data_IF_490889903899
#
_entry.id   IF_490889903899
#
_cell.length_a   1.000
_cell.length_b   1.000
_cell.length_c   1.000
_cell.angle_alpha   90.00
_cell.angle_beta   90.00
_cell.angle_gamma   90.00
#
_symmetry.space_group_name_H-M   'P 1'
#
loop_
_entity.id
_entity.type
_entity.pdbx_description
1 polymer ?
#
# COMPACT_ATOMS: atom_id res chain seq x y z
N UNK A 1 26.03 21.48 -16.45
CA UNK A 1 25.71 20.80 -17.70
C UNK A 1 25.80 19.21 -17.92
N UNK A 2 25.24 18.66 -17.75
CA UNK A 2 25.79 16.78 -18.13
C UNK A 2 25.83 16.57 -19.16
N UNK A 3 26.98 16.03 -19.55
CA UNK A 3 27.37 15.50 -20.57
C UNK A 3 27.10 14.22 -21.24
N UNK A 4 26.48 13.93 -20.29
CA UNK A 4 25.69 12.58 -20.97
C UNK A 4 24.49 12.36 -21.88
N UNK A 5 23.76 13.62 -21.84
CA UNK A 5 22.84 13.99 -22.58
C UNK A 5 22.94 14.29 -23.77
N UNK A 6 22.25 13.21 -24.71
CA UNK A 6 22.29 13.59 -26.78
C UNK A 6 22.42 14.54 -27.04
N UNK A 7 22.51 14.78 -28.51
CA UNK A 7 22.73 15.94 -28.89
C UNK A 7 21.40 16.90 -29.10
N UNK A 8 20.09 16.53 -29.02
CA UNK A 8 18.56 17.58 -28.85
C UNK A 8 18.38 17.20 -27.70
N UNK A 9 19.66 18.28 -26.91
CA UNK A 9 19.11 18.46 -25.47
C UNK A 9 18.06 19.61 -25.43
N UNK A 10 16.80 20.28 -24.42
CA UNK A 10 16.08 21.14 -24.60
C UNK A 10 16.40 21.77 -22.89
N UNK A 11 17.17 22.76 -22.75
CA UNK A 11 17.01 23.44 -21.19
C UNK A 11 16.12 23.69 -20.31
N UNK A 12 16.25 22.63 -19.37
CA UNK A 12 14.67 23.16 -18.37
C UNK A 12 15.52 24.12 -17.57
N UNK A 13 15.09 25.14 -16.48
CA UNK A 13 15.16 25.92 -15.93
C UNK A 13 14.23 25.41 -14.57
N UNK A 14 14.37 24.25 -13.40
CA UNK A 14 13.79 24.04 -12.65
C UNK A 14 13.55 24.90 -11.58
N UNK A 15 12.10 25.27 -10.76
CA UNK A 15 11.77 25.63 -9.87
C UNK A 15 10.70 24.98 -9.00
N UNK A 16 11.71 24.77 -7.68
CA UNK A 16 10.70 24.20 -6.19
C UNK A 16 9.62 25.36 -6.12
N UNK A 17 8.53 25.19 -6.11
CA UNK A 17 7.29 25.54 -5.84
C UNK A 17 6.53 25.27 -4.41
N UNK A 18 7.31 24.19 -4.02
CA UNK A 18 6.74 23.77 -3.03
C UNK A 18 7.36 22.03 -2.73
N UNK A 19 7.73 21.75 -1.92
CA UNK A 19 8.69 20.70 -1.08
C UNK A 19 7.73 20.17 0.21
N UNK A 20 7.09 18.56 0.09
CA UNK A 20 6.46 17.68 0.67
C UNK A 20 7.68 17.26 2.02
N UNK A 21 7.04 17.46 3.26
CA UNK A 21 7.62 16.80 4.19
C UNK A 21 6.95 16.00 5.07
N UNK A 22 7.29 14.61 5.57
CA UNK A 22 7.15 13.90 6.57
C UNK A 22 6.90 14.58 7.84
N UNK A 23 5.79 14.93 8.24
CA UNK A 23 5.47 15.00 9.89
C UNK A 23 6.56 14.29 10.73
N UNK A 24 6.96 15.25 11.80
CA UNK A 24 8.38 14.38 12.78
C UNK A 24 7.37 12.87 13.21
N UNK A 25 6.05 13.40 13.83
CA UNK A 25 5.37 12.82 15.07
C UNK A 25 4.78 11.51 13.98
N UNK A 26 4.49 11.86 12.94
CA UNK A 26 3.89 10.59 11.74
C UNK A 26 4.02 8.94 12.30
N UNK A 27 5.21 8.66 12.23
CA UNK A 27 5.80 7.33 12.60
C UNK A 27 5.04 7.23 14.20
N UNK A 28 5.16 7.87 15.19
CA UNK A 28 4.52 7.76 15.99
C UNK A 28 3.21 7.85 16.20
N UNK A 29 2.17 8.43 15.72
CA UNK A 29 1.10 8.86 15.62
C UNK A 29 0.50 7.11 15.11
N UNK A 30 1.27 7.29 13.86
CA UNK A 30 1.03 5.71 13.14
C UNK A 30 1.07 4.60 13.67
N UNK A 31 2.04 4.36 14.52
CA UNK A 31 2.06 3.14 15.45
C UNK A 31 1.36 2.72 16.80
N UNK A 32 1.29 4.38 17.32
CA UNK A 32 0.05 4.30 18.54
C UNK A 32 -1.69 3.72 17.93
N UNK A 33 -1.69 4.68 16.85
CA UNK A 33 -2.89 4.02 15.98
C UNK A 33 -3.22 3.05 15.62
N UNK A 34 -2.10 1.95 14.98
CA UNK A 34 -1.98 0.60 14.77
C UNK A 34 -2.16 -0.39 16.01
N UNK A 35 -1.56 -0.21 17.45
CA UNK A 35 -1.65 -0.30 18.82
C UNK A 35 -2.72 -0.62 19.28
N UNK A 36 -3.84 0.39 18.80
CA UNK A 36 -5.28 1.25 19.29
C UNK A 36 -6.12 0.62 18.36
N UNK A 37 -5.71 -0.37 17.67
CA UNK A 37 -6.66 -0.54 16.60
C UNK A 37 -6.66 -2.02 16.39
N UNK A 38 -5.75 -2.82 16.99
CA UNK A 38 -5.19 -3.99 16.54
C UNK A 38 -6.31 -5.17 16.86
N UNK A 39 -7.01 -5.19 17.93
CA UNK A 39 -8.30 -5.98 18.72
C UNK A 39 -9.69 -5.77 18.03
N UNK A 40 -9.48 -4.51 17.23
CA UNK A 40 -10.71 -4.33 16.94
C UNK A 40 -11.57 -4.97 15.41
N UNK A 41 -10.75 -6.01 14.81
CA UNK A 41 -11.05 -6.74 14.01
C UNK A 41 -10.08 -6.30 12.13
N UNK A 42 -11.01 -6.09 11.30
CA UNK A 42 -10.37 -6.14 10.20
C UNK A 42 -9.90 -4.53 9.86
N UNK A 43 -8.84 -4.15 9.81
CA UNK A 43 -8.15 -2.67 9.33
C UNK A 43 -7.73 -2.23 7.75
N UNK A 44 -7.87 -1.28 7.37
CA UNK A 44 -7.72 -0.76 5.82
C UNK A 44 -6.58 0.08 6.15
N UNK A 45 -5.90 -0.45 5.42
CA UNK A 45 -4.15 1.14 5.05
C UNK A 45 -4.78 1.27 3.36
N UNK A 46 -4.88 2.35 3.08
CA UNK A 46 -5.00 3.10 2.11
C UNK A 46 -4.19 4.16 1.75
N UNK A 47 -3.45 3.45 0.37
CA UNK A 47 -2.09 4.42 -0.12
C UNK A 47 -2.69 5.46 -1.37
N UNK A 48 -2.63 6.36 -1.27
CA UNK A 48 -2.66 7.62 -2.03
C UNK A 48 -1.33 8.12 -2.44
N UNK A 49 -0.21 7.81 -2.11
CA UNK A 49 1.34 8.26 -3.18
C UNK A 49 2.26 6.55 -2.48
N UNK A 50 3.08 6.65 -3.60
CA UNK A 50 4.25 5.71 -3.62
C UNK A 50 5.14 5.99 -2.26
N UNK A 51 5.66 7.07 -1.91
CA UNK A 51 6.45 7.38 -0.90
C UNK A 51 5.75 7.19 0.50
N UNK A 52 4.37 7.72 0.67
CA UNK A 52 3.69 7.26 1.95
C UNK A 52 3.42 5.89 1.80
N UNK A 53 3.21 5.05 0.95
CA UNK A 53 2.87 3.57 1.02
C UNK A 53 4.28 2.86 1.52
N UNK A 54 5.64 2.83 0.85
CA UNK A 54 6.46 2.33 1.19
C UNK A 54 6.94 2.76 2.90
N UNK A 55 7.02 3.85 3.33
CA UNK A 55 7.09 4.09 4.51
C UNK A 55 6.44 3.52 5.33
N UNK A 56 5.05 3.47 5.58
CA UNK A 56 3.91 2.83 5.93
C UNK A 56 3.90 1.13 6.02
N UNK A 57 4.20 0.50 5.49
CA UNK A 57 4.49 -0.84 5.08
C UNK A 57 6.15 -1.39 6.16
N UNK A 58 7.19 -0.56 5.25
CA UNK A 58 8.04 -0.36 6.91
C UNK A 58 8.03 -0.25 7.89
N UNK A 59 7.24 0.76 8.79
CA UNK A 59 6.67 0.10 10.38
C UNK A 59 5.81 -0.16 10.12
N UNK A 60 5.19 -0.73 9.78
CA UNK A 60 4.53 -2.12 9.49
C UNK A 60 4.98 -3.33 10.29
N UNK A 61 6.19 -3.46 9.74
CA UNK A 61 7.08 -4.87 9.86
C UNK A 61 6.49 -5.52 8.55
N UNK A 62 5.71 -5.10 7.67
CA UNK A 62 5.68 -5.97 6.19
C UNK A 62 6.95 -6.42 5.06
N UNK A 63 7.44 -5.29 5.50
CA UNK A 63 8.83 -5.20 4.86
C UNK A 63 10.33 -5.85 5.66
N UNK A 64 10.52 -6.84 5.28
CA UNK A 64 11.78 -7.45 5.92
C UNK A 64 13.18 -6.64 5.60
N UNK A 65 14.04 -6.72 6.94
CA UNK A 65 14.82 -5.51 6.89
C UNK A 65 16.20 -6.39 6.30
N UNK A 66 16.28 -7.44 6.08
CA UNK A 66 17.65 -7.95 5.62
C UNK A 66 17.16 -8.35 4.07
N UNK A 67 16.53 -8.22 3.34
CA UNK A 67 15.91 -8.06 1.67
C UNK A 67 15.02 -7.02 1.30
N UNK A 68 15.08 -6.05 2.07
CA UNK A 68 14.33 -4.89 1.86
C UNK A 68 12.73 -5.14 1.29
N UNK A 69 12.35 -6.35 1.46
CA UNK A 69 11.15 -7.11 0.29
C UNK A 69 9.76 -7.40 1.38
N UNK A 70 8.69 -7.09 0.85
CA UNK A 70 7.61 -7.38 1.86
C UNK A 70 7.70 -9.33 1.62
N UNK A 71 7.41 -9.85 2.79
CA UNK A 71 7.34 -11.43 3.55
C UNK A 71 5.90 -11.54 2.22
N UNK A 72 5.72 -12.89 2.22
CA UNK A 72 4.72 -13.29 1.39
C UNK A 72 3.23 -13.10 2.78
N UNK A 73 2.04 -13.07 2.25
CA UNK A 73 0.99 -12.56 3.50
C UNK A 73 -0.26 -13.69 3.15
N UNK A 74 -0.45 -14.74 4.03
CA UNK A 74 -1.36 -16.09 4.12
C UNK A 74 -2.75 -15.09 4.70
N UNK A 75 -3.49 -14.61 3.83
CA UNK A 75 -4.85 -13.75 5.01
C UNK A 75 -6.14 -14.86 5.30
N UNK A 76 -5.34 -15.46 6.29
CA UNK A 76 -6.55 -16.38 6.64
C UNK A 76 -6.96 -16.49 7.74
N UNK A 77 -7.02 -15.08 8.97
CA UNK A 77 -7.62 -14.68 9.37
C UNK A 77 -8.41 -13.64 9.87
N UNK A 78 -9.48 -13.87 10.71
CA UNK A 78 -10.54 -12.49 10.84
C UNK A 78 -8.75 -11.47 11.62
N UNK A 79 -9.40 -9.99 11.69
CA UNK A 79 -8.56 -9.57 12.02
C UNK A 79 -7.46 -8.62 11.40
N UNK A 80 -7.25 -9.05 10.31
CA UNK A 80 -5.73 -8.71 9.81
C UNK A 80 -5.91 -7.17 9.22
N UNK A 81 -4.58 -6.77 9.13
CA UNK A 81 -4.29 -5.36 8.77
C UNK A 81 -4.56 -5.79 6.92
N UNK A 82 -5.39 -4.67 6.08
CA UNK A 82 -5.12 -5.07 4.49
C UNK A 82 -5.06 -3.82 3.94
N UNK A 83 -4.88 -3.85 2.25
CA UNK A 83 -4.20 -2.47 1.85
C UNK A 83 -4.81 -2.47 0.82
N UNK A 84 -4.96 -1.37 0.34
CA UNK A 84 -5.53 -0.71 -0.85
C UNK A 84 -4.73 0.44 -1.32
N UNK A 85 -4.14 0.34 -2.78
CA UNK A 85 -4.16 1.77 -3.45
C UNK A 85 -5.21 2.46 -4.03
N UNK A 86 -4.98 4.04 -3.88
CA UNK A 86 -6.10 4.86 -4.73
C UNK A 86 -5.71 4.43 -6.16
N UNK A 87 -4.56 3.78 -6.57
CA UNK A 87 -4.67 3.18 -8.16
C UNK A 87 -3.60 2.71 -8.70
N UNK A 88 -3.52 2.40 -9.75
CA UNK A 88 -2.58 1.11 -10.42
C UNK A 88 -1.11 1.24 -10.41
N UNK A 89 -0.92 2.83 -10.80
CA UNK A 89 0.94 3.28 -10.23
C UNK A 89 1.17 3.41 -9.29
N UNK A 90 0.62 3.49 -7.90
CA UNK A 90 1.10 3.35 -6.91
C UNK A 90 1.35 1.63 -6.19
N UNK A 91 -0.06 0.66 -6.91
CA UNK A 91 0.13 -0.87 -7.10
C UNK A 91 1.91 -1.02 -7.73
N UNK A 92 2.10 -0.93 -9.01
CA UNK A 92 2.76 -1.31 -9.91
C UNK A 92 4.13 -0.83 -9.21
N UNK A 93 4.74 0.45 -8.45
CA UNK A 93 5.60 0.68 -7.84
C UNK A 93 5.79 -0.39 -6.68
N UNK A 94 4.93 -0.69 -5.87
CA UNK A 94 4.73 -1.86 -4.44
C UNK A 94 5.56 -2.63 -4.91
N UNK A 95 4.65 -2.83 -6.22
CA UNK A 95 5.46 -4.71 -6.70
C UNK A 95 6.59 -4.63 -7.28
N UNK A 96 7.38 -3.51 -8.37
CA UNK A 96 8.26 -3.44 -8.60
C UNK A 96 9.43 -3.17 -7.19
N UNK A 97 9.23 -2.26 -6.34
CA UNK A 97 10.15 -1.49 -5.37
C UNK A 97 10.42 -3.09 -4.39
N UNK A 98 9.21 -3.45 -3.49
CA UNK A 98 9.39 -3.88 -2.63
C UNK A 98 8.66 -5.86 -2.08
N UNK A 99 8.53 -5.84 -3.71
CA UNK A 99 7.16 -7.16 -3.94
C UNK A 99 6.38 -7.08 -3.41
N UNK A 100 5.52 -6.30 -2.83
CA UNK A 100 4.03 -6.37 -2.27
C UNK A 100 3.43 -6.00 -3.02
N UNK A 101 2.26 -6.47 -3.05
CA UNK A 101 0.85 -6.72 -3.88
C UNK A 101 -0.52 -6.63 -2.93
N UNK A 102 -1.06 -5.01 -2.73
CA UNK A 102 -2.46 -4.90 -1.95
C UNK A 102 -3.60 -5.37 -2.40
N UNK A 103 -4.34 -6.13 -1.67
CA UNK A 103 -5.50 -6.31 -1.92
C UNK A 103 -6.19 -6.15 -2.54
N UNK A 104 -6.32 -4.80 -2.84
CA UNK A 104 -7.20 -3.75 -3.79
C UNK A 104 -6.57 -2.90 -4.26
N UNK A 105 -6.24 -2.41 -5.95
CA UNK A 105 -6.45 -1.42 -6.49
C UNK A 105 -6.96 -0.70 -7.57
N UNK A 106 -7.59 0.45 -6.82
CA UNK A 106 -8.66 1.30 -7.23
C UNK A 106 -8.38 1.64 -9.34
N UNK A 107 -9.06 1.48 -9.84
CA UNK A 107 -9.26 1.91 -11.45
C UNK A 107 -9.19 3.33 -11.32
N UNK A 108 -9.56 4.26 -10.33
CA UNK A 108 -9.80 5.77 -10.82
C UNK A 108 -9.36 6.16 -9.41
N UNK A 109 -8.83 7.30 -9.07
CA UNK A 109 -8.30 7.80 -7.62
C UNK A 109 -9.57 8.30 -7.16
N UNK A 110 -10.55 7.43 -6.90
CA UNK A 110 -11.86 8.75 -6.15
C UNK A 110 -12.10 7.71 -4.90
N UNK A 111 -12.77 8.03 -3.72
CA UNK A 111 -13.10 7.22 -2.41
C UNK A 111 -14.29 6.29 -3.30
N UNK A 112 -14.94 6.78 -3.81
CA UNK A 112 -16.08 5.42 -4.55
C UNK A 112 -15.33 4.06 -4.90
N UNK A 113 -14.34 4.36 -5.81
CA UNK A 113 -13.47 2.78 -6.72
C UNK A 113 -12.94 2.51 -5.37
N UNK A 114 -12.20 3.09 -4.46
CA UNK A 114 -11.75 2.56 -3.26
C UNK A 114 -12.56 1.79 -2.52
N UNK A 115 -14.06 1.72 -1.93
CA UNK A 115 -15.20 1.64 -0.91
C UNK A 115 -15.56 0.24 -2.01
N UNK A 116 -15.81 0.31 -3.33
CA UNK A 116 -16.05 -0.75 -4.19
C UNK A 116 -15.13 -1.77 -3.71
N UNK A 117 -13.78 -1.34 -4.24
CA UNK A 117 -12.74 -2.21 -4.30
C UNK A 117 -12.95 -3.23 -3.13
N UNK A 118 -12.77 -2.47 -2.05
CA UNK A 118 -12.85 -3.45 -0.39
C UNK A 118 -14.21 -3.84 -0.10
N UNK A 119 -15.18 -3.76 -0.77
CA UNK A 119 -16.43 -4.41 -0.49
C UNK A 119 -16.42 -6.09 -1.58
N UNK A 120 -15.52 -5.42 -2.85
CA UNK A 120 -15.78 -6.73 -4.02
C UNK A 120 -14.86 -7.94 -2.97
N UNK A 121 -13.43 -7.37 -2.69
CA UNK A 121 -12.67 -8.21 -1.77
C UNK A 121 -12.94 -8.82 -1.09
N UNK A 122 -13.81 -8.10 0.14
CA UNK A 122 -14.54 -8.81 1.64
C UNK A 122 -15.23 -10.00 0.87
N UNK A 123 -16.04 -9.48 -0.62
CA UNK A 123 -17.06 -10.61 -0.44
C UNK A 123 -16.40 -12.31 -1.06
N UNK A 124 -15.61 -11.56 -2.24
CA UNK A 124 -14.49 -12.87 -2.54
C UNK A 124 -13.92 -13.40 -1.47
N UNK A 125 -13.48 -12.97 -0.45
CA UNK A 125 -12.81 -13.58 0.32
C UNK A 125 -13.75 -14.13 1.39
N UNK A 126 -15.01 -13.77 1.58
CA UNK A 126 -16.00 -14.25 2.90
C UNK A 126 -16.21 -15.91 2.08
N UNK A 127 -16.39 -15.86 0.57
CA UNK A 127 -16.89 -16.57 -0.35
C UNK A 127 -15.75 -17.97 0.12
N UNK A 128 -14.48 -18.05 -0.37
CA UNK A 128 -13.54 -18.56 -0.34
C UNK A 128 -12.50 -19.08 1.19
N UNK A 129 -13.55 -18.50 1.87
CA UNK A 129 -13.32 -19.19 3.31
C UNK A 129 -14.61 -20.32 3.68
N UNK A 130 -15.68 -19.94 3.31
CA UNK A 130 -17.00 -21.03 3.66
C UNK A 130 -16.58 -21.96 2.33
N UNK A 131 -16.13 -21.82 1.06
CA UNK A 131 -15.68 -22.79 0.46
C UNK A 131 -14.69 -23.72 0.43
N UNK A 132 -13.46 -23.28 1.47
CA UNK A 132 -12.49 -24.21 1.92
C UNK A 132 -13.26 -24.97 3.05
N UNK A 133 -14.32 -24.67 4.11
CA UNK A 133 -14.18 -25.75 4.86
C UNK A 133 -15.75 -26.44 4.62
N UNK A 134 -16.42 -26.28 3.15
CA UNK A 134 -17.19 -27.11 2.26
C UNK A 134 -16.36 -28.23 2.08
N UNK A 135 -15.19 -28.09 1.38
CA UNK A 135 -13.81 -29.06 0.84
C UNK A 135 -13.54 -30.22 1.76
N UNK A 136 -13.40 -29.79 2.67
CA UNK A 136 -13.54 -30.46 4.03
C UNK A 136 -14.27 -31.68 4.64
N UNK A 137 -15.41 -31.79 4.39
CA UNK A 137 -16.36 -32.97 4.41
C UNK A 137 -16.81 -33.33 3.90
#
# INVERSE_FOLDING_TARGET
>A
MDSSLGPDKIPVDELDVYTTSIRESFMNDLMEEMRNTIDRGTRWMVFFSHAAACKVLDIAGVIDDETGKAEPRIITSPGQTLYATIGPTTRDYLKEAVDFEPEVSAKNPTPEEIEKGIRDFLAYRKKFLLDSIADEW
#
